data_IF_103252387040
#
_entry.id   IF_103252387040
#
_cell.length_a   1.000
_cell.length_b   1.000
_cell.length_c   1.000
_cell.angle_alpha   90.00
_cell.angle_beta   90.00
_cell.angle_gamma   90.00
#
_symmetry.space_group_name_H-M   'P 1'
#
loop_
_entity.id
_entity.type
_entity.pdbx_description
1 polymer ?
#
# COMPACT_ATOMS: atom_id res chain seq x y z
N UNK A 1 5.63 -5.95 -2.51
CA UNK A 1 6.30 -7.06 -2.52
C UNK A 1 7.35 -7.04 -3.40
N UNK A 2 7.62 -7.58 -4.33
CA UNK A 2 8.17 -7.68 -5.56
C UNK A 2 9.07 -6.53 -5.65
N UNK A 3 8.40 -5.09 -6.11
CA UNK A 3 9.56 -3.97 -6.17
C UNK A 3 10.18 -3.15 -4.66
N UNK A 4 9.42 -3.40 -4.11
CA UNK A 4 10.50 -3.49 -2.45
C UNK A 4 11.78 -4.49 -2.76
N UNK A 5 11.33 -5.68 -2.93
CA UNK A 5 12.65 -6.93 -3.22
C UNK A 5 13.84 -6.78 -4.22
N UNK A 6 13.23 -6.46 -5.18
CA UNK A 6 13.67 -6.01 -7.10
C UNK A 6 14.33 -4.40 -7.24
N UNK A 7 13.66 -3.32 -7.00
CA UNK A 7 13.75 -2.30 -6.86
C UNK A 7 13.13 -1.91 -8.46
N UNK A 8 12.23 -2.98 -9.16
CA UNK A 8 11.67 -2.49 -10.26
C UNK A 8 10.32 -3.56 -10.46
N UNK A 9 9.39 -2.92 -11.12
CA UNK A 9 7.92 -3.73 -11.76
C UNK A 9 8.21 -5.36 -12.27
N UNK A 10 7.59 -6.01 -11.65
CA UNK A 10 6.92 -7.29 -12.19
C UNK A 10 7.06 -7.80 -13.44
N UNK A 11 6.09 -6.78 -13.67
CA UNK A 11 5.67 -6.42 -15.16
C UNK A 11 5.83 -4.88 -15.73
N UNK A 12 6.15 -4.44 -17.26
CA UNK A 12 6.23 -2.98 -17.18
C UNK A 12 6.16 -2.84 -19.03
N UNK A 13 5.90 -2.23 -19.46
CA UNK A 13 5.40 -2.05 -21.04
C UNK A 13 4.73 -0.51 -20.93
N UNK A 14 5.70 0.61 -21.71
CA UNK A 14 4.92 1.61 -22.51
C UNK A 14 3.27 1.67 -23.09
N UNK A 15 3.28 1.18 -23.20
CA UNK A 15 1.89 0.11 -24.18
C UNK A 15 1.22 -0.47 -23.03
N UNK A 16 -0.39 0.44 -22.84
CA UNK A 16 -1.34 -0.40 -21.86
C UNK A 16 -1.54 -1.59 -22.17
N UNK A 17 -1.73 -1.67 -23.17
CA UNK A 17 -2.26 -3.20 -24.12
C UNK A 17 -2.01 -4.26 -23.75
N UNK A 18 -0.45 -4.08 -24.14
CA UNK A 18 0.85 -4.78 -23.63
C UNK A 18 1.04 -5.32 -22.63
N UNK A 19 0.83 -4.30 -21.66
CA UNK A 19 1.17 -4.44 -19.98
C UNK A 19 -0.14 -5.21 -19.48
N UNK A 20 -1.71 -5.13 -19.82
CA UNK A 20 -2.13 -5.92 -19.70
C UNK A 20 -2.25 -7.39 -20.27
N UNK A 21 -1.56 -7.79 -21.01
CA UNK A 21 -1.22 -8.72 -21.70
C UNK A 21 -0.41 -9.64 -20.41
N UNK A 22 0.76 -8.63 -20.61
CA UNK A 22 1.66 -9.67 -19.36
C UNK A 22 1.47 -9.69 -18.49
N UNK A 23 0.59 -8.75 -17.69
CA UNK A 23 -0.17 -9.25 -16.21
C UNK A 23 -1.15 -10.50 -16.73
N UNK A 24 -1.51 -10.73 -17.63
CA UNK A 24 -2.26 -11.93 -17.61
C UNK A 24 -1.66 -13.30 -17.87
N UNK A 25 -0.57 -13.55 -18.81
CA UNK A 25 0.06 -14.33 -19.50
C UNK A 25 1.56 -14.56 -19.04
N UNK A 26 2.68 -13.38 -19.34
CA UNK A 26 3.37 -13.66 -19.13
C UNK A 26 4.24 -14.09 -17.45
N UNK A 27 4.81 -15.53 -17.39
CA UNK A 27 5.23 -15.19 -15.51
C UNK A 27 6.30 -14.47 -15.25
N UNK A 28 6.39 -14.91 -13.96
CA UNK A 28 6.86 -13.88 -13.04
C UNK A 28 8.76 -13.97 -13.10
N UNK A 29 9.25 -13.01 -13.37
CA UNK A 29 10.68 -13.42 -13.71
C UNK A 29 11.36 -13.28 -12.09
N UNK A 30 12.13 -14.09 -11.76
CA UNK A 30 12.87 -14.01 -10.39
C UNK A 30 14.44 -13.35 -10.46
N UNK A 31 15.15 -12.54 -9.96
CA UNK A 31 16.65 -12.34 -9.55
C UNK A 31 16.70 -13.36 -8.92
N UNK A 32 18.30 -13.96 -9.12
CA UNK A 32 19.05 -15.00 -8.53
C UNK A 32 19.25 -14.14 -7.43
N UNK A 33 19.40 -13.36 -6.93
CA UNK A 33 19.40 -12.89 -5.68
C UNK A 33 18.44 -12.90 -4.90
N UNK A 34 17.27 -13.39 -5.13
CA UNK A 34 16.22 -13.58 -4.28
C UNK A 34 16.44 -14.75 -3.53
N UNK A 35 15.80 -14.97 -1.96
CA UNK A 35 15.96 -16.38 -1.17
C UNK A 35 14.88 -16.70 -2.03
N UNK A 36 14.64 -18.30 -1.97
CA UNK A 36 14.03 -19.48 -1.92
C UNK A 36 12.53 -18.91 -1.24
N UNK A 37 12.35 -18.32 0.17
CA UNK A 37 11.29 -18.21 1.07
C UNK A 37 10.48 -16.58 0.18
N UNK A 38 11.62 -15.84 -0.42
CA UNK A 38 11.27 -14.71 -0.87
C UNK A 38 10.23 -14.86 -2.55
N UNK A 39 10.85 -15.50 -2.96
CA UNK A 39 10.39 -16.85 -4.42
C UNK A 39 9.58 -17.29 -4.29
N UNK A 40 8.68 -18.05 -3.12
CA UNK A 40 7.57 -18.99 -2.71
C UNK A 40 6.88 -17.54 -2.49
N UNK A 41 6.84 -16.79 -1.34
CA UNK A 41 6.16 -15.83 -1.14
C UNK A 41 5.59 -15.07 -2.49
N UNK A 42 6.38 -14.38 -3.45
CA UNK A 42 6.24 -13.76 -4.77
C UNK A 42 5.34 -14.50 -5.53
N UNK A 43 5.79 -15.74 -5.73
CA UNK A 43 5.52 -16.59 -6.72
C UNK A 43 3.60 -17.02 -6.28
N UNK A 44 3.21 -17.70 -4.63
CA UNK A 44 2.04 -17.42 -4.20
C UNK A 44 0.73 -15.91 -4.41
N UNK A 45 1.61 -14.84 -3.98
CA UNK A 45 0.86 -13.81 -4.46
C UNK A 45 0.75 -13.02 -5.32
N UNK A 46 1.16 -13.39 -6.53
CA UNK A 46 1.23 -12.84 -8.05
C UNK A 46 0.81 -14.10 -8.80
N UNK A 47 0.25 -15.11 -8.25
CA UNK A 47 -0.88 -16.23 -8.76
C UNK A 47 -1.82 -15.27 -9.52
N UNK A 48 -1.75 -15.65 -11.19
CA UNK A 48 -2.87 -15.36 -11.79
C UNK A 48 -4.02 -15.81 -11.70
N UNK A 49 -4.78 -17.16 -11.36
CA UNK A 49 -5.86 -17.64 -10.66
C UNK A 49 -5.56 -17.29 -9.43
N UNK A 50 -7.22 -16.25 -9.37
CA UNK A 50 -7.57 -15.80 -7.73
C UNK A 50 -7.59 -16.89 -6.63
N UNK A 51 -8.20 -18.17 -7.11
CA UNK A 51 -8.30 -19.08 -5.96
C UNK A 51 -7.52 -20.53 -5.83
N UNK A 52 -6.17 -19.70 -6.55
CA UNK A 52 -4.75 -20.52 -6.30
C UNK A 52 -3.93 -19.45 -5.45
N UNK A 53 -4.52 -18.36 -5.37
CA UNK A 53 -3.74 -17.09 -4.85
C UNK A 53 -3.25 -17.72 -3.23
N UNK A 54 -2.13 -16.96 -2.87
CA UNK A 54 -1.82 -16.98 -1.56
C UNK A 54 -2.83 -16.05 -0.71
N UNK A 55 -3.44 -16.40 0.35
CA UNK A 55 -4.19 -15.77 0.97
C UNK A 55 -5.84 -15.11 0.11
N UNK A 56 -6.33 -16.09 -1.14
CA UNK A 56 -7.33 -15.57 -1.75
C UNK A 56 -8.62 -16.81 -1.16
N UNK A 57 -8.10 -17.89 -0.23
CA UNK A 57 -8.24 -19.01 0.45
C UNK A 57 -9.51 -18.80 1.35
N UNK A 58 -9.55 -19.64 2.38
CA UNK A 58 -10.83 -19.91 3.68
C UNK A 58 -9.59 -18.58 4.92
N UNK A 59 -8.74 -18.88 4.69
CA UNK A 59 -7.31 -18.29 6.13
C UNK A 59 -6.89 -16.88 5.76
N UNK A 60 -7.43 -16.49 4.34
CA UNK A 60 -7.08 -14.94 3.78
C UNK A 60 -5.79 -14.62 4.70
N UNK A 61 -5.73 -13.87 5.62
CA UNK A 61 -4.68 -12.90 5.89
C UNK A 61 -3.61 -14.02 7.07
N UNK A 62 -4.61 -14.73 7.06
CA UNK A 62 -3.42 -15.89 8.56
C UNK A 62 -3.02 -16.77 7.61
N UNK A 63 -2.83 -17.17 6.02
CA UNK A 63 -2.19 -17.77 4.93
C UNK A 63 -0.95 -17.27 4.86
N UNK A 64 -1.02 -16.03 4.34
CA UNK A 64 0.01 -14.93 4.17
C UNK A 64 1.29 -15.15 5.60
N UNK A 65 0.25 -14.54 6.52
CA UNK A 65 0.95 -14.42 7.76
C UNK A 65 1.70 -15.65 8.51
N UNK A 66 1.30 -16.65 7.94
CA UNK A 66 1.96 -17.67 8.56
C UNK A 66 3.10 -18.22 7.11
N UNK A 67 3.47 -17.54 6.36
CA UNK A 67 4.20 -17.97 5.12
C UNK A 67 5.97 -18.07 5.74
N UNK A 68 6.63 -18.94 5.18
CA UNK A 68 7.93 -18.95 5.97
C UNK A 68 8.79 -17.67 5.56
N UNK A 69 8.55 -16.73 4.59
CA UNK A 69 8.78 -15.53 4.27
C UNK A 69 9.04 -14.67 5.78
N UNK A 70 8.08 -14.79 6.47
CA UNK A 70 7.45 -14.13 7.61
C UNK A 70 8.04 -14.85 8.76
N UNK A 71 8.65 -15.81 8.83
CA UNK A 71 8.83 -17.23 10.21
C UNK A 71 9.15 -16.17 11.51
N UNK A 72 10.03 -15.15 11.62
CA UNK A 72 10.62 -13.94 12.12
C UNK A 72 9.98 -13.17 13.07
N UNK A 73 8.69 -12.97 12.37
CA UNK A 73 7.78 -11.87 12.46
C UNK A 73 6.83 -12.33 13.72
N UNK A 74 6.81 -11.89 14.97
CA UNK A 74 5.53 -12.06 15.63
C UNK A 74 4.81 -10.77 15.46
N UNK A 75 3.41 -10.97 14.92
CA UNK A 75 2.47 -9.97 14.61
C UNK A 75 1.79 -9.35 15.45
N UNK A 76 1.47 -9.47 16.53
CA UNK A 76 1.14 -9.25 17.84
C UNK A 76 1.71 -7.88 18.41
N UNK A 77 3.53 -8.20 17.85
CA UNK A 77 4.26 -7.00 18.15
C UNK A 77 4.18 -6.02 17.23
N UNK A 78 3.87 -6.80 16.13
CA UNK A 78 4.04 -5.51 15.36
C UNK A 78 2.73 -4.61 15.27
N UNK A 79 1.13 -5.31 15.52
CA UNK A 79 0.24 -4.98 15.69
C UNK A 79 0.08 -3.75 17.02
N UNK A 80 1.25 -4.24 18.27
CA UNK A 80 1.36 -3.26 19.32
C UNK A 80 2.19 -2.76 18.86
N UNK A 81 3.08 -2.33 18.05
CA UNK A 81 4.05 -1.36 17.58
C UNK A 81 5.52 -1.28 18.78
N UNK A 82 5.66 -2.74 18.98
CA UNK A 82 6.80 -3.30 19.81
C UNK A 82 8.23 -3.37 18.49
N UNK A 83 7.33 -3.81 17.43
CA UNK A 83 8.72 -3.93 16.72
C UNK A 83 9.93 -2.38 16.25
N UNK A 84 10.59 -2.18 16.44
CA UNK A 84 11.39 -1.25 15.84
C UNK A 84 11.63 -1.30 14.43
N UNK A 85 10.89 -0.69 14.20
CA UNK A 85 11.37 -0.33 12.30
C UNK A 85 12.98 -0.40 11.82
N UNK A 86 13.24 -0.72 10.98
CA UNK A 86 14.61 -0.60 10.43
C UNK A 86 15.10 0.23 10.10
N UNK A 87 13.91 1.29 9.52
CA UNK A 87 14.40 2.42 8.77
C UNK A 87 13.34 3.51 10.04
N UNK A 88 14.02 4.72 10.95
CA UNK A 88 13.91 5.67 11.53
C UNK A 88 13.68 7.18 10.57
N UNK A 89 12.67 7.56 9.78
CA UNK A 89 12.77 8.80 9.57
C UNK A 89 13.56 9.75 10.90
N UNK A 90 14.15 10.92 10.28
CA UNK A 90 15.02 11.72 11.05
C UNK A 90 14.08 13.02 10.91
N UNK A 91 13.19 13.45 12.16
CA UNK A 91 12.60 14.77 11.42
C UNK A 91 13.30 16.06 12.40
N UNK A 92 13.87 16.92 11.90
CA UNK A 92 13.99 18.21 11.80
C UNK A 92 13.23 19.03 12.96
N UNK A 93 11.99 18.48 12.56
CA UNK A 93 10.92 19.38 13.25
C UNK A 93 10.05 19.40 13.23
N UNK A 94 8.82 19.91 13.90
CA UNK A 94 7.44 19.90 13.59
C UNK A 94 6.92 20.16 12.25
N UNK A 95 7.44 20.67 11.77
CA UNK A 95 7.01 21.34 10.24
C UNK A 95 7.92 20.90 9.21
N UNK A 96 8.90 19.52 9.35
CA UNK A 96 9.86 19.10 8.57
C UNK A 96 8.80 18.27 7.54
N UNK A 97 9.73 19.28 6.19
CA UNK A 97 8.85 18.53 4.84
C UNK A 97 10.00 17.71 3.76
N UNK A 98 11.21 17.54 4.45
CA UNK A 98 12.14 16.94 3.84
C UNK A 98 12.09 15.27 3.35
N UNK A 99 11.27 14.09 3.65
CA UNK A 99 10.34 13.21 2.94
C UNK A 99 9.41 13.40 1.88
N UNK A 100 9.16 14.61 1.87
CA UNK A 100 8.31 15.08 0.50
C UNK A 100 8.66 15.89 -0.99
N UNK A 101 8.33 15.93 -1.88
CA UNK A 101 8.47 16.05 -3.03
C UNK A 101 8.71 17.75 -3.41
N UNK A 102 9.50 18.52 -3.57
CA UNK A 102 9.94 19.79 -3.48
C UNK A 102 8.75 20.55 -4.22
N UNK A 103 8.28 19.59 -5.35
CA UNK A 103 7.17 20.28 -6.13
C UNK A 103 6.00 20.39 -5.36
N UNK A 104 5.07 19.87 -4.58
CA UNK A 104 4.39 20.26 -3.66
C UNK A 104 5.06 21.06 -2.31
N UNK A 105 6.02 20.87 -1.94
CA UNK A 105 5.94 21.38 -0.93
C UNK A 105 6.26 23.03 -0.86
N UNK A 106 6.65 23.73 -1.81
CA UNK A 106 7.24 24.66 -2.60
C UNK A 106 5.73 25.29 -2.91
N UNK A 107 4.65 24.76 -3.29
CA UNK A 107 2.79 24.83 -3.07
C UNK A 107 2.71 26.07 -2.37
N UNK A 108 1.45 26.94 -2.45
CA UNK A 108 0.75 27.70 -1.58
C UNK A 108 -0.08 26.66 -0.74
N UNK A 109 -0.53 26.36 0.25
CA UNK A 109 -1.22 25.49 0.69
C UNK A 109 -2.71 26.16 1.29
N UNK A 110 -3.36 26.13 0.15
CA UNK A 110 -4.54 27.01 -0.22
C UNK A 110 -5.57 26.00 -1.07
N UNK A 111 -7.17 26.17 -0.81
CA UNK A 111 -7.81 25.72 -1.27
C UNK A 111 -8.16 26.20 -2.74
N UNK A 112 -8.54 25.04 -3.69
CA UNK A 112 -8.73 25.33 -4.79
C UNK A 112 -10.25 25.46 -4.92
N UNK A 113 -10.70 26.58 -5.59
CA UNK A 113 -12.27 27.05 -5.52
C UNK A 113 -12.45 25.78 -6.65
N UNK A 114 -14.02 25.11 -6.20
CA UNK A 114 -14.88 24.28 -7.07
C UNK A 114 -15.00 25.48 -8.64
N UNK A 115 -14.75 24.89 -9.26
CA UNK A 115 -15.44 25.52 -10.77
C UNK A 115 -16.69 25.83 -10.31
N UNK A 116 -17.10 27.09 -11.22
CA UNK A 116 -18.47 27.97 -10.94
C UNK A 116 -19.30 26.91 -11.67
N UNK A 117 -20.22 26.09 -10.96
CA UNK A 117 -21.39 25.71 -11.38
C UNK A 117 -22.15 26.33 -11.29
N UNK A 118 -22.56 27.15 -12.63
CA UNK A 118 -23.54 28.06 -13.01
C UNK A 118 -24.99 27.15 -12.74
N UNK A 119 -25.98 27.86 -11.46
CA UNK A 119 -27.12 27.95 -11.11
C UNK A 119 -27.75 27.39 -12.47
N UNK A 120 -27.98 25.87 -12.38
CA UNK A 120 -29.52 25.40 -13.03
C UNK A 120 -29.58 24.31 -11.88
N UNK A 121 -30.66 24.37 -10.73
CA UNK A 121 -31.32 23.74 -10.43
C UNK A 121 -31.65 22.20 -10.45
N UNK A 122 -31.30 21.31 -9.14
CA UNK A 122 -32.16 20.80 -7.92
C UNK A 122 -30.37 19.53 -7.56
N UNK A 123 -30.26 20.20 -6.24
CA UNK A 123 -29.45 19.14 -5.01
C UNK A 123 -30.59 17.66 -4.84
N UNK A 124 -29.81 16.45 -5.72
CA UNK A 124 -30.79 15.22 -4.82
C UNK A 124 -29.69 15.37 -3.44
N UNK A 125 -30.93 15.37 -2.52
CA UNK A 125 -30.57 15.37 -1.17
C UNK A 125 -28.98 14.31 -1.04
N UNK A 126 -27.68 15.33 -0.55
CA UNK A 126 -26.54 14.38 -0.04
C UNK A 126 -27.06 14.15 1.17
N UNK A 127 -27.14 13.23 1.58
CA UNK A 127 -26.92 12.19 2.73
C UNK A 127 -25.94 13.20 3.69
N UNK A 128 -25.62 13.74 4.97
CA UNK A 128 -24.95 14.16 5.81
C UNK A 128 -24.04 12.88 6.59
N UNK A 129 -23.17 12.62 5.90
CA UNK A 129 -22.10 11.91 6.65
C UNK A 129 -20.94 12.68 7.30
N UNK A 130 -22.07 12.78 8.40
CA UNK A 130 -21.15 12.86 9.38
C UNK A 130 -20.75 12.31 10.61
N UNK A 131 -19.47 11.28 10.12
CA UNK A 131 -18.64 10.49 11.10
C UNK A 131 -17.97 11.17 11.39
N UNK A 132 -18.40 12.08 13.14
CA UNK A 132 -17.25 12.27 13.76
C UNK A 132 -16.73 10.77 14.22
N UNK A 133 -15.54 10.92 14.08
CA UNK A 133 -14.68 9.83 15.08
C UNK A 133 -14.56 10.22 16.23
N UNK A 134 -15.18 10.11 17.14
CA UNK A 134 -14.84 10.34 18.88
C UNK A 134 -13.51 10.41 18.84
N UNK A 135 -13.10 10.57 19.17
CA UNK A 135 -10.92 10.74 19.71
C UNK A 135 -11.25 10.77 21.17
N UNK A 136 -11.46 9.34 21.99
CA UNK A 136 -11.48 9.59 22.64
C UNK A 136 -9.77 9.79 23.49
N UNK A 137 -9.30 10.68 24.19
CA UNK A 137 -8.46 11.17 24.87
C UNK A 137 -8.35 10.45 25.98
N UNK A 138 -8.09 9.46 25.97
CA UNK A 138 -7.13 8.51 27.27
C UNK A 138 -5.42 9.02 26.60
N UNK A 139 -4.74 9.06 27.86
CA UNK A 139 -4.52 9.71 28.89
C UNK A 139 -3.90 8.31 29.53
N UNK A 140 -2.69 8.65 29.93
CA UNK A 140 -1.68 8.00 30.60
C UNK A 140 -1.28 6.39 30.36
N UNK A 141 -0.39 5.89 30.26
CA UNK A 141 0.26 4.52 30.01
C UNK A 141 0.16 3.88 28.56
#
# INVERSE_FOLDING_TARGET
MYEMMCGRLPFYSRDHVVLYELILVEEVRFPASLSLESMSLLGGLLQKDPSKRLGGGEGDAEEVKSHVFFKSINWDDVCKKRIIPPIIPVIKSETSTDYFEKEFTDENPELTPPPDEGIHHSTPDLCPLSSSSSRSSQGLW
#
